data_IF_365208819072
#
_entry.id   IF_365208819072
#
_cell.length_a   1.000
_cell.length_b   1.000
_cell.length_c   1.000
_cell.angle_alpha   90.00
_cell.angle_beta   90.00
_cell.angle_gamma   90.00
#
_symmetry.space_group_name_H-M   'P 1'
#
loop_
_entity.id
_entity.type
_entity.pdbx_description
1 polymer ?
#
# COMPACT_ATOMS: atom_id res chain seq x y z
N UNK A 1 -12.44 6.42 -0.29
CA UNK A 1 -11.54 6.34 0.66
C UNK A 1 -10.03 5.78 0.53
N UNK A 2 -8.83 6.11 0.46
CA UNK A 2 -7.90 5.33 0.55
C UNK A 2 -7.04 5.54 1.88
N UNK A 3 -6.32 4.25 2.32
CA UNK A 3 -5.84 4.60 3.72
C UNK A 3 -4.52 3.90 3.09
N UNK A 4 -3.10 3.97 3.93
CA UNK A 4 -1.75 3.18 3.78
C UNK A 4 -1.49 3.15 5.26
N UNK A 5 -1.06 2.08 5.72
CA UNK A 5 0.11 2.14 6.91
C UNK A 5 0.87 0.61 6.87
N UNK A 6 2.29 0.95 7.11
CA UNK A 6 3.70 0.15 7.09
C UNK A 6 5.12 0.50 7.59
N UNK A 7 5.66 0.35 7.80
CA UNK A 7 7.14 -0.10 7.96
C UNK A 7 8.14 0.46 6.94
N UNK A 8 8.47 1.83 6.88
CA UNK A 8 9.31 1.92 5.66
C UNK A 8 10.68 1.90 5.86
N UNK A 9 11.01 1.60 7.53
CA UNK A 9 12.70 1.39 7.50
C UNK A 9 13.03 2.90 8.49
N UNK A 10 14.35 2.82 8.36
CA UNK A 10 15.12 1.29 8.36
C UNK A 10 15.04 0.64 9.40
N UNK A 11 14.44 1.18 10.83
CA UNK A 11 14.22 0.38 11.65
C UNK A 11 12.32 0.04 12.20
N UNK A 12 11.78 -0.70 13.12
CA UNK A 12 10.60 -1.18 13.72
C UNK A 12 10.15 -2.15 13.04
N UNK A 13 11.11 -2.80 12.38
CA UNK A 13 10.69 -4.07 11.51
C UNK A 13 10.72 -5.24 12.24
N UNK A 14 9.78 -6.19 12.37
CA UNK A 14 10.21 -7.44 13.17
C UNK A 14 10.12 -8.59 11.81
N UNK A 15 10.65 -9.85 12.49
CA UNK A 15 10.62 -11.41 11.63
C UNK A 15 8.73 -11.49 10.91
N UNK A 16 8.05 -11.03 11.79
CA UNK A 16 6.93 -10.84 11.38
C UNK A 16 6.49 -9.96 10.48
N UNK A 17 6.64 -8.64 10.73
CA UNK A 17 6.61 -7.22 10.43
C UNK A 17 7.60 -6.69 9.78
N UNK A 18 8.29 -7.60 8.74
CA UNK A 18 9.53 -6.44 8.05
C UNK A 18 9.66 -5.39 7.60
N UNK A 19 10.70 -4.52 7.11
CA UNK A 19 10.63 -3.32 6.67
C UNK A 19 10.53 -3.56 5.23
N UNK A 20 9.62 -2.78 4.88
CA UNK A 20 8.85 -2.72 3.57
C UNK A 20 7.15 -3.30 3.76
N UNK A 21 6.69 -3.68 4.85
CA UNK A 21 5.47 -4.27 5.35
C UNK A 21 4.24 -3.05 5.33
N UNK A 22 3.97 -3.05 4.12
CA UNK A 22 2.85 -2.18 3.42
C UNK A 22 1.40 -2.72 3.44
N UNK A 23 0.35 -2.33 4.26
CA UNK A 23 -1.02 -2.62 3.85
C UNK A 23 -1.80 -1.03 3.09
N UNK A 24 -2.47 -1.40 2.28
CA UNK A 24 -3.08 -0.41 1.46
C UNK A 24 -4.80 -0.83 0.74
N UNK A 25 -5.49 -0.05 1.01
CA UNK A 25 -7.25 -0.28 1.66
C UNK A 25 -7.65 0.92 0.77
N UNK A 26 -8.45 0.71 0.13
CA UNK A 26 -9.37 0.99 -0.89
C UNK A 26 -10.80 0.81 -0.75
N UNK A 27 -11.87 2.26 -1.13
CA UNK A 27 -13.21 1.93 -0.23
C UNK A 27 -14.29 2.97 -0.98
N UNK A 28 -14.93 2.36 -2.58
CA UNK A 28 -15.85 3.55 -3.24
C UNK A 28 -17.04 3.44 -2.58
N UNK A 29 -17.26 2.99 -1.41
CA UNK A 29 -18.80 3.24 -0.45
C UNK A 29 -19.61 1.11 -1.41
N UNK A 30 -18.91 0.70 -2.37
CA UNK A 30 -19.57 -0.17 -3.09
C UNK A 30 -17.82 -1.57 -3.05
N UNK A 31 -17.34 -1.07 -3.61
CA UNK A 31 -15.79 -2.21 -3.75
C UNK A 31 -15.09 -1.66 -2.87
N UNK A 32 -14.82 -2.56 -1.57
CA UNK A 32 -13.61 -2.70 -0.60
C UNK A 32 -12.41 -3.50 -0.91
N UNK A 33 -11.10 -3.17 -1.52
CA UNK A 33 -9.90 -4.08 -1.50
C UNK A 33 -8.64 -3.51 -0.25
N UNK A 34 -8.24 -4.52 0.27
CA UNK A 34 -6.86 -4.50 1.00
C UNK A 34 -5.73 -5.33 -0.05
N UNK A 35 -4.89 -4.72 0.01
CA UNK A 35 -3.62 -5.48 -0.33
C UNK A 35 -2.51 -5.41 0.90
N UNK A 36 -1.60 -6.45 1.01
CA UNK A 36 -0.44 -6.49 1.64
C UNK A 36 0.69 -6.68 0.55
N UNK A 37 1.50 -5.57 0.86
CA UNK A 37 3.02 -5.71 -0.20
C UNK A 37 4.00 -5.81 1.04
N UNK A 38 5.17 -6.18 0.66
CA UNK A 38 6.71 -5.98 0.85
C UNK A 38 7.39 -5.17 -0.25
N UNK A 39 7.43 -4.27 -0.14
CA UNK A 39 8.51 -3.27 -0.99
C UNK A 39 10.04 -3.44 -1.03
N UNK A 40 10.71 -3.63 -1.18
CA UNK A 40 11.95 -3.17 -1.23
C UNK A 40 12.83 -2.03 -1.51
N UNK A 41 13.89 -1.60 -1.13
CA UNK A 41 14.41 -0.30 -1.03
C UNK A 41 14.79 0.23 0.58
N UNK A 42 15.21 1.47 0.49
CA UNK A 42 15.27 2.45 1.43
C UNK A 42 14.06 3.01 1.76
N UNK A 43 13.65 3.63 2.80
CA UNK A 43 12.89 4.36 3.69
C UNK A 43 11.91 4.97 2.18
N UNK A 44 12.54 6.31 1.35
CA UNK A 44 11.85 6.57 0.50
C UNK A 44 11.28 6.16 -0.66
N UNK A 45 12.59 4.71 -0.94
CA UNK A 45 11.74 3.97 -2.27
C UNK A 45 10.50 3.50 -1.66
N UNK A 46 10.14 2.77 -0.72
CA UNK A 46 9.44 1.81 0.22
C UNK A 46 8.22 2.92 0.03
N UNK A 47 8.33 4.50 0.13
CA UNK A 47 7.25 5.17 0.68
C UNK A 47 6.37 6.14 -0.90
N UNK A 48 7.30 5.74 -1.77
CA UNK A 48 7.39 5.51 -3.18
C UNK A 48 6.37 4.86 -4.05
N UNK A 49 6.78 3.59 -3.91
CA UNK A 49 6.37 2.45 -4.23
C UNK A 49 5.03 2.47 -3.62
N UNK A 50 5.06 2.58 -2.28
CA UNK A 50 3.63 2.17 -1.50
C UNK A 50 2.76 3.25 -2.16
N UNK A 51 3.00 4.71 -2.16
CA UNK A 51 2.34 5.96 -2.94
C UNK A 51 1.61 5.56 -4.24
N UNK A 52 2.74 5.18 -5.00
CA UNK A 52 2.64 4.55 -6.40
C UNK A 52 1.32 3.11 -6.99
N UNK A 53 1.73 2.41 -5.80
CA UNK A 53 0.47 0.99 -5.68
C UNK A 53 -0.70 2.04 -5.58
N UNK A 54 -0.63 2.49 -4.75
CA UNK A 54 -2.15 3.19 -4.16
C UNK A 54 -2.74 4.10 -4.79
N UNK A 55 -2.49 4.51 -5.44
CA UNK A 55 -2.91 5.79 -6.83
C UNK A 55 -3.39 4.63 -7.89
N UNK A 56 -2.61 3.49 -7.84
CA UNK A 56 -3.09 2.13 -9.03
C UNK A 56 -4.18 2.21 -8.50
N UNK A 57 -4.01 1.24 -7.57
CA UNK A 57 -5.60 0.81 -6.81
C UNK A 57 -6.81 1.86 -6.79
N UNK A 58 -6.58 3.02 -6.30
CA UNK A 58 -7.28 4.02 -6.75
C UNK A 58 -8.00 4.09 -7.73
N UNK A 59 -7.13 4.42 -9.01
CA UNK A 59 -7.40 4.44 -10.20
C UNK A 59 -8.11 2.72 -11.19
N UNK A 60 -7.61 1.84 -10.74
CA UNK A 60 -8.60 0.44 -11.10
C UNK A 60 -10.01 0.83 -10.44
N UNK A 61 -10.27 0.86 -9.07
CA UNK A 61 -11.63 1.26 -8.31
C UNK A 61 -12.37 1.86 -9.04
N UNK A 62 -11.84 3.56 -9.50
CA UNK A 62 -12.52 4.08 -10.57
C UNK A 62 -13.18 4.05 -11.95
N UNK A 63 -12.41 2.84 -12.26
CA UNK A 63 -12.89 2.28 -13.92
C UNK A 63 -14.23 1.66 -13.66
N UNK A 64 -14.99 2.12 -15.09
CA UNK A 64 -16.20 1.15 -14.83
C UNK A 64 -15.74 -0.10 -15.22
N UNK A 65 -16.55 -1.20 -14.75
CA UNK A 65 -16.35 -2.34 -15.21
C UNK A 65 -17.40 -2.64 -16.42
N UNK A 66 -17.00 -2.92 -17.37
CA UNK A 66 -17.69 -2.46 -18.38
C UNK A 66 -18.58 -4.18 -18.24
#
# INVERSE_FOLDING_TARGET
>A
GLSITGIAGPGGGTEEKPVGLVFIAVDDGTVRRVERHVFQGDRDGIRKAAAERALELLLELMRPTS
#
